data_IF_383832574765
#
_entry.id   IF_383832574765
#
_cell.length_a   1.000
_cell.length_b   1.000
_cell.length_c   1.000
_cell.angle_alpha   90.00
_cell.angle_beta   90.00
_cell.angle_gamma   90.00
#
_symmetry.space_group_name_H-M   'P 1'
#
loop_
_entity.id
_entity.type
_entity.pdbx_description
1 polymer ?
#
# COMPACT_ATOMS: atom_id res chain seq x y z
N UNK A 1 -28.04 3.36 3.56
CA UNK A 1 -27.90 2.05 3.92
C UNK A 1 -27.38 2.17 5.29
N UNK A 2 -27.02 1.00 6.05
CA UNK A 2 -26.55 0.78 7.42
C UNK A 2 -24.93 0.44 7.38
N UNK A 3 -24.10 0.47 7.92
CA UNK A 3 -22.40 0.15 7.83
C UNK A 3 -22.54 -1.38 7.37
N UNK A 4 -22.87 -2.69 8.57
CA UNK A 4 -22.96 -3.34 7.69
C UNK A 4 -23.34 -3.73 6.67
N UNK A 5 -24.86 -3.33 6.04
CA UNK A 5 -25.49 -3.70 4.53
C UNK A 5 -24.18 -2.87 3.87
N UNK A 6 -23.52 -1.70 3.64
CA UNK A 6 -22.76 -1.33 2.93
C UNK A 6 -21.69 -2.07 2.92
N UNK A 7 -20.95 -2.67 3.87
CA UNK A 7 -20.01 -3.74 4.37
C UNK A 7 -20.64 -5.37 3.37
N UNK A 8 -21.17 -5.55 3.54
CA UNK A 8 -21.86 -7.26 2.76
C UNK A 8 -21.91 -6.25 1.40
N UNK A 9 -22.62 -5.54 0.80
CA UNK A 9 -23.23 -5.42 -0.42
C UNK A 9 -21.46 -4.70 -1.16
N UNK A 10 -20.58 -4.20 -0.37
CA UNK A 10 -19.23 -3.93 -0.67
C UNK A 10 -18.37 -5.31 -0.88
N UNK A 11 -18.32 -6.21 -0.12
CA UNK A 11 -18.17 -7.50 -0.40
C UNK A 11 -18.35 -8.48 -1.75
N UNK A 12 -19.97 -8.37 -1.65
CA UNK A 12 -20.42 -9.43 -2.76
C UNK A 12 -19.88 -8.80 -4.14
N UNK A 13 -19.58 -7.54 -4.09
CA UNK A 13 -19.66 -6.64 -5.41
C UNK A 13 -17.93 -7.24 -5.73
N UNK A 14 -17.10 -6.50 -5.15
CA UNK A 14 -15.53 -6.57 -4.55
C UNK A 14 -14.77 -7.99 -4.16
N UNK A 15 -15.55 -9.02 -3.83
CA UNK A 15 -14.94 -9.85 -3.20
C UNK A 15 -14.08 -9.69 -1.69
N UNK A 16 -14.03 -8.77 -1.27
CA UNK A 16 -13.33 -7.90 -0.09
C UNK A 16 -14.12 -7.06 0.74
N UNK A 17 -13.67 -6.93 1.71
CA UNK A 17 -14.12 -5.75 2.71
C UNK A 17 -13.36 -3.99 2.47
N UNK A 18 -14.57 -3.28 2.63
CA UNK A 18 -13.97 -1.76 2.12
C UNK A 18 -12.75 -1.52 2.71
N UNK A 19 -12.58 -1.73 3.92
CA UNK A 19 -11.02 -1.59 4.62
C UNK A 19 -9.51 -2.16 4.14
N UNK A 20 -9.84 -3.95 3.64
CA UNK A 20 -8.69 -4.44 2.82
C UNK A 20 -8.69 -4.22 1.12
N UNK A 21 -9.90 -3.41 0.97
CA UNK A 21 -9.98 -2.73 -0.43
C UNK A 21 -9.01 -0.93 -0.56
N UNK A 22 -9.05 -0.59 0.75
CA UNK A 22 -8.28 0.81 1.00
C UNK A 22 -7.43 0.66 1.01
N UNK A 23 -6.91 -0.33 1.95
CA UNK A 23 -4.91 -0.76 2.37
C UNK A 23 -4.29 -1.48 1.38
N UNK A 24 -5.09 -2.31 0.36
CA UNK A 24 -4.31 -2.78 -1.13
C UNK A 24 -4.23 -1.75 -1.75
N UNK A 25 -5.33 -1.04 -1.98
CA UNK A 25 -5.22 0.54 -2.81
C UNK A 25 -4.02 1.39 -2.84
N UNK A 26 -3.76 1.75 -0.88
CA UNK A 26 -2.93 3.04 -0.70
C UNK A 26 -1.19 2.17 -0.85
N UNK A 27 -1.43 0.77 -0.45
CA UNK A 27 -0.16 -0.37 -0.58
C UNK A 27 0.23 0.16 -1.98
N UNK A 28 -0.47 -0.02 -3.01
CA UNK A 28 -0.38 -0.20 -4.46
C UNK A 28 0.33 1.31 -4.64
N UNK A 29 -0.78 2.50 -5.01
CA UNK A 29 -0.19 3.83 -5.20
C UNK A 29 1.19 4.55 -4.13
N UNK A 30 1.41 3.87 -2.89
CA UNK A 30 2.62 4.04 -1.67
C UNK A 30 3.75 3.10 -3.06
N UNK A 31 3.88 2.15 -3.77
CA UNK A 31 4.65 1.40 -4.46
C UNK A 31 4.87 2.39 -5.32
N UNK A 32 4.09 2.78 -5.92
CA UNK A 32 4.42 3.70 -7.55
C UNK A 32 5.47 4.78 -7.10
N UNK A 33 4.72 5.45 -5.79
CA UNK A 33 5.62 6.54 -5.14
C UNK A 33 6.54 6.47 -4.68
N UNK A 34 7.08 5.06 -3.99
CA UNK A 34 8.52 4.54 -4.15
C UNK A 34 9.55 4.37 -5.05
N UNK A 35 8.67 4.41 -6.42
CA UNK A 35 9.44 3.92 -7.68
C UNK A 35 9.62 5.30 -8.37
N UNK A 36 8.76 5.88 -8.17
CA UNK A 36 8.70 7.31 -8.98
C UNK A 36 9.50 8.74 -8.46
N UNK A 37 9.96 8.52 -7.06
CA UNK A 37 10.08 9.57 -6.15
C UNK A 37 11.19 9.01 -5.52
N UNK A 38 11.98 10.25 -4.99
CA UNK A 38 12.94 10.06 -4.04
C UNK A 38 12.83 10.59 -2.54
N UNK A 39 11.45 10.33 -2.24
CA UNK A 39 10.41 10.86 -1.16
C UNK A 39 11.14 9.39 0.05
N UNK A 40 11.42 10.28 1.11
CA UNK A 40 11.74 9.04 2.33
C UNK A 40 10.78 7.83 2.60
N UNK A 41 10.91 6.74 2.74
CA UNK A 41 9.52 5.42 3.54
C UNK A 41 8.40 5.81 4.22
N UNK A 42 9.37 7.16 5.28
CA UNK A 42 8.62 7.83 6.66
C UNK A 42 7.58 8.94 5.60
N UNK A 43 8.63 9.53 5.23
CA UNK A 43 7.65 10.93 4.54
C UNK A 43 6.36 9.80 3.65
N UNK A 44 6.40 8.72 3.04
CA UNK A 44 5.41 8.12 2.06
C UNK A 44 4.36 7.01 3.33
N UNK A 45 4.87 7.03 4.00
CA UNK A 45 4.10 6.10 5.22
C UNK A 45 2.85 7.01 5.76
N UNK A 46 3.79 8.39 6.02
CA UNK A 46 2.45 9.60 6.37
C UNK A 46 1.47 10.03 4.96
N UNK A 47 1.96 9.95 4.11
CA UNK A 47 1.47 10.79 3.19
C UNK A 47 0.38 9.58 2.73
N UNK A 48 0.34 8.56 2.42
CA UNK A 48 -0.24 7.27 2.49
C UNK A 48 -1.30 7.57 3.93
N UNK A 49 -1.31 7.76 4.74
CA UNK A 49 -1.84 7.77 5.74
C UNK A 49 -1.86 6.79 6.75
N UNK A 50 -0.65 5.78 6.60
CA UNK A 50 -0.07 4.76 7.50
C UNK A 50 0.31 5.91 9.09
N UNK A 51 -0.14 4.74 10.52
CA UNK A 51 0.58 5.28 11.40
C UNK A 51 2.00 5.73 11.72
N UNK A 52 2.90 5.34 10.76
CA UNK A 52 4.29 5.11 11.12
C UNK A 52 4.63 3.82 10.46
N UNK A 53 6.34 4.39 9.85
CA UNK A 53 7.07 3.40 8.77
C UNK A 53 7.09 2.03 9.41
N UNK A 54 6.95 1.39 10.60
CA UNK A 54 7.08 0.08 11.20
C UNK A 54 5.65 -0.38 10.51
N UNK A 55 4.58 0.10 10.67
CA UNK A 55 3.46 -0.33 10.50
C UNK A 55 3.35 -0.53 8.59
N UNK A 56 3.50 0.86 7.81
CA UNK A 56 3.83 0.57 6.84
C UNK A 56 4.55 -0.66 6.13
N UNK A 57 5.73 -0.79 6.76
CA UNK A 57 6.51 -1.64 6.04
C UNK A 57 6.05 -3.29 6.44
N UNK A 58 5.66 -3.33 7.05
CA UNK A 58 5.00 -4.68 7.92
C UNK A 58 4.14 -5.06 6.70
N UNK A 59 2.94 -4.19 6.14
CA UNK A 59 1.92 -4.43 6.06
C UNK A 59 2.23 -4.04 3.98
N UNK A 60 3.61 -3.52 3.77
CA UNK A 60 3.96 -3.45 2.52
C UNK A 60 4.44 -4.38 2.21
N UNK A 61 5.19 -5.65 2.78
CA UNK A 61 5.80 -6.49 2.89
C UNK A 61 4.92 -7.82 2.60
N UNK A 62 3.99 -7.77 3.64
CA UNK A 62 3.03 -8.36 3.53
C UNK A 62 2.18 -8.89 2.14
N UNK A 63 1.72 -7.96 1.21
CA UNK A 63 1.21 -7.66 0.01
C UNK A 63 1.89 -7.51 -0.80
N UNK A 64 3.41 -7.55 -1.07
CA UNK A 64 3.76 -6.88 -2.00
C UNK A 64 4.92 -8.04 -1.93
N UNK A 65 5.29 -8.66 -0.92
CA UNK A 65 6.41 -9.84 -0.62
C UNK A 65 7.71 -9.63 -0.98
N UNK A 66 8.15 -8.01 -0.44
CA UNK A 66 8.96 -7.85 0.06
C UNK A 66 9.38 -5.97 0.70
N UNK A 67 9.78 -5.69 1.41
CA UNK A 67 9.74 -4.74 2.08
C UNK A 67 10.14 -2.97 1.16
N UNK A 68 10.08 -2.20 1.70
CA UNK A 68 9.71 -0.54 0.97
C UNK A 68 10.78 -0.39 0.29
N UNK A 69 11.90 -0.67 1.31
CA UNK A 69 13.31 -0.21 0.88
C UNK A 69 13.75 -1.10 -0.52
N UNK A 70 13.67 -2.39 -0.11
CA UNK A 70 14.33 -3.30 -1.12
C UNK A 70 13.29 -3.22 -2.45
N UNK A 71 12.33 -3.05 -2.29
CA UNK A 71 10.99 -2.63 -3.14
C UNK A 71 11.85 -1.68 -4.36
N UNK A 72 12.19 -0.82 -3.76
CA UNK A 72 12.54 0.60 -4.42
C UNK A 72 14.16 0.18 -5.07
N UNK A 73 15.04 -0.51 -4.22
CA UNK A 73 16.24 -0.95 -5.01
C UNK A 73 16.03 -1.57 -6.09
N UNK A 74 14.98 -2.76 -5.94
CA UNK A 74 14.55 -3.28 -7.57
C UNK A 74 13.90 -2.79 -8.46
N UNK A 75 13.43 -1.27 -8.27
CA UNK A 75 12.94 -0.92 -9.13
C UNK A 75 13.71 0.25 -9.79
N UNK A 76 14.84 0.95 -8.92
CA UNK A 76 16.28 1.43 -9.40
C UNK A 76 16.93 0.83 -10.42
N UNK A 77 16.93 -0.30 -9.87
CA UNK A 77 18.04 -1.68 -10.87
C UNK A 77 17.66 -1.95 -11.83
N UNK A 78 16.04 -1.89 -11.95
CA UNK A 78 14.94 -2.09 -13.36
C UNK A 78 15.21 -0.78 -14.66
N UNK A 79 15.27 0.07 -13.68
CA UNK A 79 15.31 1.54 -14.65
C UNK A 79 16.37 1.69 -15.01
N UNK A 80 18.04 1.53 -14.51
CA UNK A 80 19.29 1.76 -14.73
C UNK A 80 19.72 0.81 -15.50
N UNK A 81 18.96 -0.16 -16.47
CA UNK A 81 18.80 -1.37 -17.74
C UNK A 81 18.25 -0.90 -18.83
#
# INVERSE_FOLDING_TARGET
MSVERFIRSFREHTGQTPASYVLSTRIRLSGEALALTDKTIDQIAIEFGFPNRHYFSRMFARQVGCGPSEFRQRQRDRKGR
#
